data_IF_465370300463
#
_entry.id   IF_465370300463
#
_cell.length_a   1.000
_cell.length_b   1.000
_cell.length_c   1.000
_cell.angle_alpha   90.00
_cell.angle_beta   90.00
_cell.angle_gamma   90.00
#
_symmetry.space_group_name_H-M   'P 1'
#
loop_
_entity.id
_entity.type
_entity.pdbx_description
1 polymer ?
#
# COMPACT_ATOMS: atom_id res chain seq x y z
N UNK A 1 -18.71 -15.31 1.19
CA UNK A 1 -17.13 -15.51 0.49
C UNK A 1 -17.10 -15.37 -0.81
N UNK A 2 -17.45 -14.89 -1.89
CA UNK A 2 -17.15 -14.69 -2.88
C UNK A 2 -16.92 -13.01 -3.41
N UNK A 3 -17.79 -12.06 -2.84
CA UNK A 3 -17.22 -10.72 -2.14
C UNK A 3 -16.37 -10.30 -1.44
N UNK A 4 -15.87 -11.42 -0.73
CA UNK A 4 -14.21 -11.25 0.34
C UNK A 4 -13.55 -11.78 -0.89
N UNK A 5 -13.16 -12.49 -1.72
CA UNK A 5 -12.45 -13.12 -2.31
C UNK A 5 -12.25 -11.85 -3.55
N UNK A 6 -13.55 -11.53 -4.48
CA UNK A 6 -12.70 -10.59 -5.16
C UNK A 6 -12.67 -9.25 -4.40
N UNK A 7 -12.58 -8.95 -3.10
CA UNK A 7 -12.33 -7.16 -2.57
C UNK A 7 -11.22 -7.55 -2.39
N UNK A 8 -10.66 -8.49 -2.45
CA UNK A 8 -9.15 -8.77 -1.68
C UNK A 8 -8.49 -8.45 -3.48
N UNK A 9 -9.07 -9.49 -4.07
CA UNK A 9 -8.36 -9.74 -5.20
C UNK A 9 -8.10 -8.06 -6.00
N UNK A 10 -9.03 -7.64 -5.55
CA UNK A 10 -9.51 -6.14 -6.43
C UNK A 10 -7.86 -5.17 -5.47
N UNK A 11 -8.39 -5.12 -4.49
CA UNK A 11 -7.35 -4.62 -3.20
C UNK A 11 -5.85 -4.67 -4.09
N UNK A 12 -5.31 -5.92 -4.02
CA UNK A 12 -4.19 -6.07 -4.71
C UNK A 12 -3.64 -5.56 -5.65
N UNK A 13 -4.32 -6.14 -6.74
CA UNK A 13 -4.10 -5.95 -8.50
C UNK A 13 -4.28 -4.48 -8.32
N UNK A 14 -5.54 -3.72 -7.20
CA UNK A 14 -5.11 -1.69 -7.47
C UNK A 14 -4.65 -1.25 -7.24
N UNK A 15 -3.48 -1.85 -5.92
CA UNK A 15 -2.60 -1.24 -5.11
C UNK A 15 -1.56 -1.80 -5.80
N UNK A 16 -0.94 -2.72 -6.89
CA UNK A 16 -0.20 -3.07 -7.76
C UNK A 16 -0.24 -2.05 -8.55
N UNK A 17 -1.03 -1.99 -9.60
CA UNK A 17 -1.80 -1.18 -10.79
C UNK A 17 -0.96 0.57 -10.03
N UNK A 18 -1.53 0.65 -8.97
CA UNK A 18 -1.51 2.40 -8.89
C UNK A 18 0.29 2.56 -8.41
N UNK A 19 0.95 1.33 -7.41
CA UNK A 19 2.26 1.41 -6.92
C UNK A 19 3.28 1.80 -8.42
N UNK A 20 3.29 1.15 -9.54
CA UNK A 20 3.41 0.83 -11.13
C UNK A 20 3.13 2.21 -11.26
N UNK A 21 1.91 2.70 -11.49
CA UNK A 21 1.57 4.07 -12.19
C UNK A 21 2.56 4.91 -11.49
N UNK A 22 2.05 5.39 -10.12
CA UNK A 22 3.01 6.37 -9.46
C UNK A 22 5.05 6.46 -9.86
N UNK A 23 5.01 5.35 -9.55
CA UNK A 23 6.53 4.88 -9.54
C UNK A 23 6.92 5.45 -10.89
N UNK A 24 6.18 5.08 -12.01
CA UNK A 24 6.32 5.50 -13.55
C UNK A 24 6.56 7.44 -13.08
N UNK A 25 5.25 7.69 -12.85
CA UNK A 25 5.46 9.03 -12.80
C UNK A 25 6.53 9.89 -12.08
N UNK A 26 6.92 9.45 -11.00
CA UNK A 26 8.34 9.77 -10.35
C UNK A 26 9.48 9.63 -10.81
N UNK A 27 9.69 8.36 -11.70
CA UNK A 27 10.65 7.92 -12.94
C UNK A 27 10.53 9.33 -14.06
N UNK A 28 9.96 9.61 -14.59
CA UNK A 28 9.79 10.45 -15.55
C UNK A 28 9.43 12.04 -15.35
N UNK A 29 9.15 12.53 -14.06
CA UNK A 29 9.01 13.45 -14.10
C UNK A 29 10.17 14.20 -12.72
N UNK A 30 11.18 13.06 -11.95
CA UNK A 30 12.32 13.35 -11.60
C UNK A 30 13.75 12.78 -12.01
N UNK A 31 14.42 13.42 -13.18
CA UNK A 31 15.49 12.90 -13.24
C UNK A 31 16.73 12.60 -12.44
N UNK A 32 16.64 13.43 -11.24
CA UNK A 32 17.92 13.10 -10.66
C UNK A 32 17.24 11.51 -9.68
N UNK A 33 16.14 11.40 -9.27
CA UNK A 33 15.17 9.96 -9.11
C UNK A 33 15.64 9.18 -10.02
N UNK A 34 15.17 8.99 -10.99
CA UNK A 34 15.57 7.91 -11.98
C UNK A 34 16.96 7.78 -12.47
N UNK A 35 17.88 8.35 -12.27
CA UNK A 35 19.38 8.62 -12.00
C UNK A 35 19.91 7.51 -11.05
N UNK A 36 19.20 7.91 -9.66
CA UNK A 36 19.97 6.96 -8.79
C UNK A 36 19.13 5.44 -8.62
N UNK A 37 17.67 5.86 -8.96
CA UNK A 37 17.13 4.35 -8.57
C UNK A 37 17.64 3.14 -8.56
N UNK A 38 18.59 2.73 -9.73
CA UNK A 38 19.05 1.43 -9.59
C UNK A 38 20.21 1.02 -8.95
N UNK A 39 20.84 1.92 -8.27
CA UNK A 39 21.58 1.78 -7.43
C UNK A 39 21.11 1.89 -5.84
N UNK A 40 19.42 2.19 -5.48
CA UNK A 40 19.06 2.57 -4.64
C UNK A 40 19.29 3.12 -3.54
N UNK A 41 19.99 4.60 -4.43
CA UNK A 41 20.69 5.60 -3.47
C UNK A 41 19.66 7.07 -3.37
N UNK A 42 19.23 7.05 -2.57
CA UNK A 42 17.85 7.97 -2.47
C UNK A 42 18.31 8.85 -1.41
N UNK A 43 18.28 10.14 -1.95
CA UNK A 43 17.79 11.24 -0.89
C UNK A 43 16.92 10.70 -0.27
N UNK A 44 16.28 11.19 1.02
CA UNK A 44 15.31 11.59 2.06
C UNK A 44 13.90 11.93 1.16
N UNK A 45 13.80 12.92 0.37
CA UNK A 45 13.00 13.60 -0.36
C UNK A 45 12.22 12.28 -1.16
N UNK A 46 13.18 11.57 -1.96
CA UNK A 46 13.16 10.38 -2.80
C UNK A 46 12.66 9.23 -1.80
N UNK A 47 12.63 9.27 -0.89
CA UNK A 47 12.70 8.22 0.31
C UNK A 47 10.81 8.02 0.84
N UNK A 48 11.07 9.39 0.81
CA UNK A 48 9.69 9.74 1.18
C UNK A 48 8.36 10.13 -0.09
N UNK A 49 9.00 10.18 -0.95
CA UNK A 49 8.01 10.07 -2.18
C UNK A 49 7.70 8.47 -2.50
N UNK A 50 8.51 7.35 -2.48
CA UNK A 50 8.84 6.60 -2.71
C UNK A 50 7.60 5.58 -1.84
N UNK A 51 7.34 6.14 -0.46
CA UNK A 51 6.31 5.60 0.92
C UNK A 51 5.32 6.61 0.61
N UNK A 52 5.33 7.54 -0.14
CA UNK A 52 3.86 8.18 -0.27
C UNK A 52 2.70 7.51 -1.45
N UNK A 53 4.02 6.95 -2.33
CA UNK A 53 3.25 6.30 -3.62
C UNK A 53 2.77 4.79 -2.95
N UNK A 54 3.12 3.89 -1.83
CA UNK A 54 2.80 2.84 -1.98
C UNK A 54 1.32 3.84 -0.94
N UNK A 55 1.48 4.33 0.41
CA UNK A 55 0.48 4.86 0.92
C UNK A 55 -0.41 5.35 0.40
N UNK A 56 -0.31 6.14 -0.58
CA UNK A 56 -1.78 6.65 -1.81
C UNK A 56 -2.36 5.67 -2.26
N UNK A 57 -1.27 4.03 -3.13
CA UNK A 57 -2.03 3.15 -3.18
C UNK A 57 -2.84 2.31 -2.37
N UNK A 58 -2.19 1.92 -1.05
CA UNK A 58 -2.85 1.35 0.05
C UNK A 58 -4.12 1.93 -0.03
N UNK A 59 -4.12 3.04 0.21
CA UNK A 59 -5.49 3.88 0.82
C UNK A 59 -6.57 3.94 -0.54
N UNK A 60 -6.27 3.73 -1.53
CA UNK A 60 -7.22 3.80 -2.79
C UNK A 60 -7.79 2.79 -3.08
N UNK A 61 -6.68 1.28 -2.65
CA UNK A 61 -7.30 0.05 -2.95
C UNK A 61 -7.83 -0.53 -1.50
N UNK A 62 -7.58 -0.20 -0.26
CA UNK A 62 -8.42 -0.55 0.39
C UNK A 62 -9.72 -0.01 0.70
N UNK A 63 -9.61 1.29 0.35
CA UNK A 63 -11.11 1.99 0.09
C UNK A 63 -11.96 1.13 -1.35
N UNK A 64 -11.30 0.89 -2.19
CA UNK A 64 -11.92 -0.09 -3.47
C UNK A 64 -12.49 -1.08 -2.42
N UNK A 65 -11.46 -2.13 -1.74
CA UNK A 65 -11.51 -3.59 -1.30
C UNK A 65 -13.09 -2.96 -0.51
N UNK A 66 -12.98 -2.12 0.58
CA UNK A 66 -14.30 -1.64 1.22
C UNK A 66 -15.61 -1.29 0.37
N UNK A 67 -15.68 -1.20 -0.75
CA UNK A 67 -17.10 -1.10 -1.74
C UNK A 67 -17.53 -2.34 -1.83
N UNK A 68 -16.17 -3.44 -2.36
CA UNK A 68 -16.97 -4.53 -2.86
C UNK A 68 -16.97 -6.01 -1.46
N UNK A 69 -16.35 -5.61 -0.62
CA UNK A 69 -16.87 -6.69 0.73
C UNK A 69 -17.13 -5.62 1.64
N UNK A 70 -18.12 -4.34 1.29
CA UNK A 70 -18.39 -3.79 2.98
C UNK A 70 -18.69 -4.59 4.22
N UNK A 71 -18.30 -4.28 5.06
CA UNK A 71 -18.42 -4.61 6.46
C UNK A 71 -17.63 -5.87 6.93
N UNK A 72 -16.84 -6.64 5.87
CA UNK A 72 -15.70 -7.50 6.17
C UNK A 72 -14.49 -7.18 7.20
N UNK A 73 -14.38 -8.14 8.04
CA UNK A 73 -13.37 -7.50 9.19
C UNK A 73 -12.38 -8.08 8.58
N UNK A 74 -12.63 -9.58 7.81
CA UNK A 74 -11.17 -9.97 7.19
C UNK A 74 -10.55 -9.73 6.07
N UNK A 75 -11.52 -9.31 5.32
CA UNK A 75 -10.59 -8.69 3.97
C UNK A 75 -9.51 -7.79 3.98
N UNK A 76 -9.38 -6.97 5.08
CA UNK A 76 -8.49 -5.81 5.60
C UNK A 76 -7.15 -7.07 6.18
N UNK A 77 -7.35 -7.98 6.39
CA UNK A 77 -6.20 -8.48 6.63
C UNK A 77 -5.49 -9.05 6.03
N UNK A 78 -6.75 -10.28 5.22
CA UNK A 78 -5.80 -10.64 4.11
C UNK A 78 -4.81 -9.83 3.02
N UNK A 79 -5.70 -8.23 2.78
CA UNK A 79 -5.02 -7.77 2.01
C UNK A 79 -3.85 -7.41 2.38
N UNK A 80 -3.57 -7.19 4.07
CA UNK A 80 -2.10 -6.82 4.18
C UNK A 80 -1.33 -7.67 4.70
N UNK A 81 -1.76 -9.10 4.65
CA UNK A 81 -0.83 -10.63 5.30
C UNK A 81 -0.34 -10.48 4.23
N UNK A 82 -1.01 -10.88 3.00
CA UNK A 82 -0.50 -11.58 1.53
C UNK A 82 0.44 -10.28 1.07
N UNK A 83 0.21 -8.46 1.01
CA UNK A 83 1.06 -7.89 1.09
C UNK A 83 2.65 -7.55 1.74
N UNK A 84 2.30 -7.97 2.64
CA UNK A 84 3.67 -8.33 3.88
C UNK A 84 4.60 -9.31 3.16
N UNK A 85 3.65 -10.61 2.79
CA UNK A 85 4.18 -11.91 3.02
C UNK A 85 5.64 -11.42 1.67
N UNK A 86 4.59 -10.33 0.29
CA UNK A 86 5.71 -10.78 -0.46
C UNK A 86 6.27 -9.71 -0.58
N UNK A 87 6.35 -8.54 0.48
CA UNK A 87 7.42 -7.27 0.48
C UNK A 87 8.41 -7.48 1.75
N UNK A 88 8.32 -8.62 2.56
CA UNK A 88 9.29 -8.59 3.12
C UNK A 88 10.51 -9.23 3.28
N UNK A 89 10.17 -10.11 1.82
CA UNK A 89 11.64 -10.58 1.48
C UNK A 89 12.56 -9.42 0.29
N UNK A 90 11.66 -8.78 -0.04
CA UNK A 90 12.33 -8.12 -0.76
C UNK A 90 12.88 -6.48 0.17
N UNK A 91 12.35 -6.55 1.07
CA UNK A 91 12.83 -5.38 2.53
C UNK A 91 13.92 -6.41 3.19
N UNK A 92 14.33 -7.32 3.10
CA UNK A 92 15.42 -7.78 3.79
C UNK A 92 16.49 -8.14 2.46
N UNK A 93 15.97 -7.87 1.05
CA UNK A 93 17.31 -7.88 -0.02
C UNK A 93 17.80 -6.18 0.02
N UNK A 94 16.84 -5.05 0.72
CA UNK A 94 17.07 -3.98 0.80
C UNK A 94 17.46 -3.49 2.01
N UNK A 95 17.96 -4.65 2.79
CA UNK A 95 18.03 -3.84 4.28
C UNK A 95 19.26 -3.23 4.61
N UNK A 96 20.19 -3.03 4.02
CA UNK A 96 21.54 -2.21 3.75
C UNK A 96 21.34 -1.34 2.39
N UNK A 97 20.14 -0.88 1.89
CA UNK A 97 19.98 0.08 1.08
C UNK A 97 19.44 1.41 1.40
N UNK A 98 18.39 0.73 2.80
CA UNK A 98 17.45 2.15 3.44
C UNK A 98 18.11 1.91 4.86
N UNK A 99 17.21 3.13 5.43
CA UNK A 99 17.55 3.14 7.13
C UNK A 99 16.31 2.42 7.16
N UNK A 100 16.38 2.49 8.84
CA UNK A 100 15.28 1.21 9.40
C UNK A 100 14.27 1.87 9.48
N UNK A 101 13.84 3.18 9.38
CA UNK A 101 12.93 3.97 9.61
C UNK A 101 11.67 3.47 8.06
N UNK A 102 12.51 3.82 7.49
CA UNK A 102 11.76 3.12 5.74
C UNK A 102 10.79 1.86 6.06
N UNK A 103 12.07 1.22 6.56
CA UNK A 103 11.01 -0.61 6.37
C UNK A 103 10.59 -0.71 7.27
N UNK A 104 10.69 0.32 8.37
CA UNK A 104 9.07 0.16 9.50
C UNK A 104 8.20 0.95 8.85
N UNK A 105 8.20 1.99 8.29
CA UNK A 105 6.95 2.89 8.00
C UNK A 105 6.49 1.90 6.97
N UNK A 106 6.98 1.34 5.80
CA UNK A 106 6.83 1.35 4.53
C UNK A 106 5.65 -0.71 4.94
N UNK A 107 6.65 -1.44 5.82
CA UNK A 107 5.66 -2.92 6.40
C UNK A 107 4.25 -2.34 7.55
N UNK A 108 4.91 -1.73 8.14
CA UNK A 108 3.65 -1.58 9.44
C UNK A 108 2.69 -0.83 8.53
N UNK A 109 2.69 0.10 7.97
CA UNK A 109 1.48 0.61 6.81
C UNK A 109 0.85 -0.33 6.19
N UNK A 110 1.53 -1.73 5.51
CA UNK A 110 0.68 -3.03 4.74
C UNK A 110 -0.25 -3.33 5.77
N UNK A 111 -0.20 -3.37 7.15
CA UNK A 111 -0.99 -3.69 8.12
C UNK A 111 -2.30 -3.23 8.55
N UNK A 112 -1.59 -1.97 8.51
CA UNK A 112 -2.62 -0.51 9.62
C UNK A 112 -3.38 -0.26 8.48
N UNK A 113 -3.16 0.22 7.16
CA UNK A 113 -3.68 1.25 6.27
C UNK A 113 -5.21 0.45 5.81
N UNK A 114 -5.22 -0.52 5.26
CA UNK A 114 -5.67 -1.68 5.10
C UNK A 114 -7.34 -1.51 6.19
N UNK A 115 -6.97 -1.67 7.41
CA UNK A 115 -7.35 -1.89 8.63
C UNK A 115 -7.69 -0.28 9.16
N UNK A 116 -6.94 0.69 8.72
CA UNK A 116 -8.32 2.06 9.42
C UNK A 116 -8.67 2.37 7.96
N UNK A 117 -8.63 2.18 7.09
CA UNK A 117 -9.85 2.13 5.92
C UNK A 117 -10.91 1.02 6.14
N UNK A 118 -10.70 0.13 6.65
CA UNK A 118 -12.13 -0.25 6.22
C UNK A 118 -12.83 -0.08 7.89
N UNK A 119 -12.09 0.29 9.33
CA UNK A 119 -12.92 0.64 9.99
C UNK A 119 -13.41 1.85 10.09
N UNK A 120 -12.74 2.87 9.06
CA UNK A 120 -13.52 4.48 9.00
C UNK A 120 -14.78 4.39 8.05
N UNK A 121 -14.64 3.01 7.14
CA UNK A 121 -15.97 2.70 6.15
C UNK A 121 -17.22 2.51 6.76
N UNK A 122 -16.50 1.49 8.10
CA UNK A 122 -17.39 1.02 8.84
C UNK A 122 -18.37 1.86 9.61
N UNK A 123 -17.78 2.66 10.24
CA UNK A 123 -18.44 3.78 10.83
C UNK A 123 -19.16 4.80 10.46
N UNK A 124 -19.14 5.23 8.92
CA UNK A 124 -19.72 5.50 7.95
C UNK A 124 -20.55 5.31 7.47
N UNK A 125 -20.87 3.78 7.19
CA UNK A 125 -22.05 2.87 7.63
C UNK A 125 -23.13 3.02 8.76
N UNK A 126 -22.68 2.96 9.97
CA UNK A 126 -23.86 2.96 11.12
C UNK A 126 -23.78 4.14 11.14
N UNK A 127 -23.56 5.32 10.72
CA UNK A 127 -23.94 6.92 11.06
C UNK A 127 -24.85 7.09 10.10
N UNK A 128 -25.08 6.72 8.85
CA UNK A 128 -26.06 6.75 7.65
C UNK A 128 -27.06 5.95 7.86
N UNK A 129 -27.20 4.82 8.39
CA UNK A 129 -28.26 3.92 8.79
C UNK A 129 -29.25 4.34 10.43
N UNK A 130 -28.65 5.56 11.08
CA UNK A 130 -29.02 5.88 12.13
C UNK A 130 -29.96 7.16 11.83
#
# INVERSE_FOLDING_TARGET
MLRIAAGVMVGIVLWGALAVGLDFCLRTGWPDYAAVEKAMAFTVPMMLARLAESTLALLVASWAMTRIAPGSRVAPWIVGIVLLAFFVPVHYGLWTKFPIWYHAYFLSSLLALPLIVATASGTKREAAAA
#
